data_IF_874937460740
#
_entry.id   IF_874937460740
#
_cell.length_a   1.000
_cell.length_b   1.000
_cell.length_c   1.000
_cell.angle_alpha   90.00
_cell.angle_beta   90.00
_cell.angle_gamma   90.00
#
_symmetry.space_group_name_H-M   'P 1'
#
loop_
_entity.id
_entity.type
_entity.pdbx_description
1 polymer ?
#
# COMPACT_ATOMS: atom_id res chain seq x y z
N UNK A 1 26.00 -23.91 19.67
CA UNK A 1 25.43 -22.61 18.97
C UNK A 1 25.93 -21.33 19.62
N UNK A 2 26.48 -20.49 18.72
CA UNK A 2 26.47 -18.98 19.61
C UNK A 2 26.35 -18.58 19.74
N UNK A 3 26.05 -17.70 21.03
CA UNK A 3 24.67 -16.68 21.59
C UNK A 3 24.82 -15.74 20.80
N UNK A 4 26.07 -14.83 20.38
CA UNK A 4 26.40 -14.31 19.22
C UNK A 4 25.65 -14.19 17.96
N UNK A 5 25.63 -15.06 17.37
CA UNK A 5 24.86 -15.73 16.05
C UNK A 5 23.25 -15.66 16.45
N UNK A 6 22.70 -15.76 17.68
CA UNK A 6 21.59 -15.51 17.58
C UNK A 6 20.58 -14.11 18.24
N UNK A 7 21.57 -13.34 18.18
CA UNK A 7 21.25 -12.41 18.42
C UNK A 7 21.71 -11.53 17.48
N UNK A 8 22.52 -11.42 16.72
CA UNK A 8 22.92 -11.24 15.04
C UNK A 8 21.61 -11.46 14.34
N UNK A 9 21.22 -12.39 14.18
CA UNK A 9 20.05 -12.78 13.48
C UNK A 9 18.46 -11.70 13.73
N UNK A 10 18.56 -11.91 15.26
CA UNK A 10 17.37 -11.22 15.74
C UNK A 10 17.55 -9.89 15.47
N UNK A 11 18.44 -8.98 15.76
CA UNK A 11 18.80 -7.90 14.80
C UNK A 11 18.89 -7.66 13.57
N UNK A 12 19.02 -8.48 12.65
CA UNK A 12 18.86 -8.56 11.72
C UNK A 12 17.71 -8.69 10.92
N UNK A 13 16.70 -9.57 11.89
CA UNK A 13 15.41 -9.64 11.45
C UNK A 13 14.33 -8.52 12.28
N UNK A 14 15.03 -7.67 13.40
CA UNK A 14 14.37 -6.50 13.23
C UNK A 14 14.77 -5.00 12.40
N UNK A 15 15.83 -5.33 12.27
CA UNK A 15 16.23 -4.32 10.90
C UNK A 15 15.82 -4.40 9.20
N UNK A 16 15.30 -6.03 9.02
CA UNK A 16 13.75 -6.31 8.12
C UNK A 16 12.90 -5.81 7.66
N UNK A 17 12.67 -5.23 9.12
CA UNK A 17 11.22 -4.57 9.29
C UNK A 17 11.27 -2.87 8.56
N UNK A 18 12.81 -2.18 8.68
CA UNK A 18 12.81 -1.12 7.88
C UNK A 18 13.06 -0.89 7.04
N UNK A 19 13.84 -2.30 6.42
CA UNK A 19 14.73 -2.37 4.62
C UNK A 19 13.98 -2.44 3.46
N UNK A 20 12.14 -2.33 3.79
CA UNK A 20 11.42 -2.82 2.73
C UNK A 20 9.93 -2.06 2.93
N UNK A 21 9.94 -1.09 3.63
CA UNK A 21 8.93 -0.55 3.24
C UNK A 21 8.89 0.55 2.77
N UNK A 22 8.25 0.77 1.11
CA UNK A 22 8.08 2.32 0.39
C UNK A 22 8.33 3.02 0.98
N UNK A 23 9.27 4.07 0.90
CA UNK A 23 9.32 5.61 1.53
C UNK A 23 8.24 6.17 1.30
N UNK A 24 7.39 6.76 2.12
CA UNK A 24 5.81 7.73 1.85
C UNK A 24 6.56 8.54 1.04
N UNK A 25 7.29 9.36 0.94
CA UNK A 25 8.08 10.29 0.11
C UNK A 25 8.11 9.74 -1.83
N UNK A 26 8.38 8.14 -1.60
CA UNK A 26 8.78 7.58 -3.02
C UNK A 26 7.41 7.17 -3.46
N UNK A 27 6.45 7.01 -2.76
CA UNK A 27 5.22 6.45 -2.77
C UNK A 27 4.37 7.78 -3.27
N UNK A 28 4.38 9.10 -2.55
CA UNK A 28 3.37 10.19 -3.20
C UNK A 28 3.75 10.57 -4.29
N UNK A 29 4.97 10.08 -4.75
CA UNK A 29 5.08 10.57 -6.22
C UNK A 29 4.62 9.85 -7.44
N UNK A 30 4.27 8.23 -7.31
CA UNK A 30 3.89 7.41 -8.28
C UNK A 30 2.24 7.62 -8.71
N UNK A 31 1.75 7.57 -9.42
CA UNK A 31 0.21 7.80 -10.01
C UNK A 31 -0.26 6.15 -9.47
N UNK A 32 0.27 5.19 -9.76
CA UNK A 32 -0.02 3.69 -9.71
C UNK A 32 0.53 3.13 -8.66
N UNK A 33 -0.36 2.73 -7.97
CA UNK A 33 0.37 2.20 -6.44
C UNK A 33 -0.37 0.82 -6.20
N UNK A 34 0.31 -0.27 -5.87
CA UNK A 34 -0.05 -1.70 -5.52
C UNK A 34 -0.88 -1.33 -3.87
N UNK A 35 -1.32 -2.48 -3.50
CA UNK A 35 -2.76 -2.81 -2.49
C UNK A 35 -1.52 -2.05 -1.09
N UNK A 36 -0.99 -2.50 -0.66
CA UNK A 36 0.08 -2.00 0.40
C UNK A 36 0.88 -0.11 0.32
N UNK A 37 0.81 -0.21 -0.63
CA UNK A 37 1.29 1.06 -1.21
C UNK A 37 0.34 2.65 -0.72
N UNK A 38 -1.03 1.89 -1.13
CA UNK A 38 -2.16 2.88 -1.38
C UNK A 38 -2.63 2.85 -0.07
N UNK A 39 -2.71 1.73 0.87
CA UNK A 39 -2.43 1.27 2.41
C UNK A 39 -2.02 2.27 3.20
N UNK A 40 -0.49 2.45 2.93
CA UNK A 40 0.59 3.10 3.30
C UNK A 40 0.30 4.91 2.89
N UNK A 41 -0.15 5.14 2.05
CA UNK A 41 -0.28 6.78 1.41
C UNK A 41 -1.18 6.89 2.40
N UNK A 42 -2.31 6.23 2.28
CA UNK A 42 -3.40 6.77 3.10
C UNK A 42 -3.40 6.70 5.00
N UNK A 43 -2.06 5.98 5.65
CA UNK A 43 -1.92 5.63 6.60
C UNK A 43 -2.80 4.95 7.19
N UNK A 44 -3.21 4.14 6.29
CA UNK A 44 -4.41 2.71 6.99
C UNK A 44 -3.60 1.76 7.13
N UNK A 45 -4.21 0.79 7.52
CA UNK A 45 -3.78 -1.08 7.55
C UNK A 45 -3.90 -1.91 5.99
N UNK A 46 -3.48 -2.23 6.60
CA UNK A 46 -3.56 -3.10 5.01
C UNK A 46 -4.65 -3.84 4.11
N UNK A 47 -5.68 -4.20 5.00
CA UNK A 47 -6.78 -4.64 4.60
C UNK A 47 -7.75 -3.81 4.21
N UNK A 48 -7.52 -2.17 4.37
CA UNK A 48 -8.40 -1.12 4.02
C UNK A 48 -8.60 -0.98 2.84
N UNK A 49 -7.40 -1.07 1.77
CA UNK A 49 -8.17 -1.25 0.84
C UNK A 49 -8.33 -1.96 -0.04
N UNK A 50 -8.44 -3.50 0.48
CA UNK A 50 -9.31 -4.32 -0.16
C UNK A 50 -10.72 -4.44 0.26
N UNK A 51 -10.83 -3.57 1.24
CA UNK A 51 -12.16 -3.51 2.04
C UNK A 51 -13.29 -2.45 1.48
N UNK A 52 -12.29 -1.60 0.79
CA UNK A 52 -13.07 -0.83 0.02
C UNK A 52 -13.46 -1.09 -1.60
N UNK A 53 -12.51 -1.96 -1.98
CA UNK A 53 -12.93 -2.36 -3.09
C UNK A 53 -13.78 -3.62 -3.01
N UNK A 54 -13.93 -4.58 -1.69
CA UNK A 54 -14.73 -5.49 -1.68
C UNK A 54 -16.48 -4.85 -1.27
N UNK A 55 -16.15 -3.81 -0.83
CA UNK A 55 -17.38 -2.88 -0.87
C UNK A 55 -18.08 -2.47 -1.77
N UNK A 56 -17.25 -2.24 -3.02
CA UNK A 56 -17.63 -1.55 -4.66
C UNK A 56 -17.13 -0.25 -4.42
N UNK A 57 -16.43 0.36 -3.24
CA UNK A 57 -16.54 2.21 -2.89
C UNK A 57 -15.32 2.27 -4.06
N UNK A 58 -14.29 0.96 -4.11
CA UNK A 58 -13.25 1.23 -5.18
C UNK A 58 -13.97 0.63 -6.61
N UNK A 59 -13.95 1.77 -7.61
CA UNK A 59 -14.43 1.28 -9.23
C UNK A 59 -13.55 0.28 -10.30
N UNK A 60 -13.31 -0.61 -10.42
CA UNK A 60 -11.99 -0.96 -11.27
C UNK A 60 -12.91 -0.44 -12.84
N UNK A 61 -11.71 0.42 -13.57
CA UNK A 61 -11.36 0.74 -14.21
C UNK A 61 -11.36 2.73 -14.26
N UNK A 62 -11.95 2.85 -13.29
CA UNK A 62 -11.57 3.90 -12.59
C UNK A 62 -11.10 4.42 -11.51
N UNK A 63 -10.28 3.41 -10.32
CA UNK A 63 -10.28 3.38 -9.31
C UNK A 63 -9.06 2.42 -8.83
N UNK A 64 -9.17 1.47 -9.56
CA UNK A 64 -8.28 0.75 -10.22
C UNK A 64 -8.34 -0.42 -11.31
N UNK A 65 -7.14 -1.01 -11.82
CA UNK A 65 -6.92 -1.63 -13.07
C UNK A 65 -6.04 -2.87 -12.69
N UNK A 66 -6.27 -4.49 -13.50
CA UNK A 66 -5.64 -5.55 -13.50
C UNK A 66 -4.51 -4.96 -14.40
N UNK A 67 -3.58 -4.57 -14.27
CA UNK A 67 -2.16 -4.80 -15.14
C UNK A 67 -0.92 -6.00 -14.84
N UNK A 68 -0.99 -6.68 -15.97
CA UNK A 68 0.14 -7.59 -15.96
C UNK A 68 -0.52 -9.29 -14.46
N UNK A 69 -1.94 -8.96 -14.24
CA UNK A 69 -2.35 -9.40 -13.36
C UNK A 69 -2.82 -9.14 -12.02
N UNK A 70 -1.89 -8.13 -11.44
CA UNK A 70 -1.70 -7.58 -10.53
C UNK A 70 -3.20 -6.03 -10.29
N UNK A 71 -3.15 -5.99 -8.69
CA UNK A 71 -4.49 -5.09 -8.98
C UNK A 71 -3.33 -3.83 -8.92
N UNK A 72 -3.79 -2.42 -9.65
CA UNK A 72 -2.81 -1.16 -9.41
C UNK A 72 -3.97 -0.29 -9.26
N UNK A 73 -4.09 0.46 -8.08
CA UNK A 73 -4.41 1.79 -8.24
C UNK A 73 -4.16 3.66 -8.47
N UNK A 74 -5.18 3.89 -8.81
CA UNK A 74 -4.49 4.99 -9.23
C UNK A 74 -5.23 5.89 -8.49
N UNK A 75 -3.55 6.83 -7.74
CA UNK A 75 -3.88 7.62 -6.62
C UNK A 75 -4.82 9.02 -6.99
N UNK A 76 -4.39 9.05 -8.15
CA UNK A 76 -5.21 11.08 -8.31
C UNK A 76 -6.34 10.39 -8.54
N UNK A 77 -6.87 9.40 -8.92
CA UNK A 77 -8.42 9.42 -9.01
C UNK A 77 -9.08 9.47 -7.85
N UNK A 78 -8.03 8.57 -7.10
CA UNK A 78 -9.03 8.47 -5.78
C UNK A 78 -8.88 9.55 -4.55
N UNK A 79 -7.80 10.28 -4.90
CA UNK A 79 -8.09 11.58 -4.32
C UNK A 79 -9.15 12.44 -4.79
N UNK A 80 -9.19 12.47 -5.89
CA UNK A 80 -9.99 13.44 -6.97
C UNK A 80 -11.47 12.90 -6.62
N UNK A 81 -11.64 11.36 -6.12
CA UNK A 81 -13.49 10.98 -5.71
C UNK A 81 -13.20 11.32 -4.04
N UNK A 82 -12.69 10.99 -3.00
CA UNK A 82 -12.27 11.34 -1.80
C UNK A 82 -12.68 13.67 -1.77
N UNK A 83 -11.98 14.07 -2.65
CA UNK A 83 -12.49 15.21 -2.35
C UNK A 83 -13.57 15.96 -2.98
N UNK A 84 -14.13 15.07 -4.08
CA UNK A 84 -15.25 15.22 -4.73
C UNK A 84 -16.98 14.64 -3.78
N UNK A 85 -16.29 14.34 -2.49
CA UNK A 85 -17.29 13.22 -2.07
C UNK A 85 -18.03 12.12 -2.34
N UNK A 86 -17.12 11.82 -3.60
CA UNK A 86 -18.53 10.75 -4.32
C UNK A 86 -18.13 9.20 -4.07
N UNK A 87 -17.06 8.90 -2.68
CA UNK A 87 -17.17 7.99 -2.36
C UNK A 87 -18.10 7.24 -0.92
N UNK A 88 -18.95 7.99 -1.05
CA UNK A 88 -19.73 8.09 -0.40
C UNK A 88 -20.89 7.05 -0.18
#
# INVERSE_FOLDING_TARGET
MSLLRDQAIKLVGELYQFFDKPKISVISTKKLLTESELALYFRRGKTWTSGLRTKGVLMEKKHYHYIDGLIMYDREEIEKAIISNSLR
#
